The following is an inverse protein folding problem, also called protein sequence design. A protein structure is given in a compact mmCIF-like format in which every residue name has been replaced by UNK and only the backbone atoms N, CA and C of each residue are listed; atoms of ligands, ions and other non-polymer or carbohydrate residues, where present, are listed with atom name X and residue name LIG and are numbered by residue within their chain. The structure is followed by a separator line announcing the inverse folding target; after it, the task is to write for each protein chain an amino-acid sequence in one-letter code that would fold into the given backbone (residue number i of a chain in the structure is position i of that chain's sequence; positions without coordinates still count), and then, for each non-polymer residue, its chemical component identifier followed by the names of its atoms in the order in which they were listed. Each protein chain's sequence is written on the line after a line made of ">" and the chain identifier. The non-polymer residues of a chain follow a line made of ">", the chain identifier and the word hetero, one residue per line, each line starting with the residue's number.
data_IF_166747158483
#
_entry.id   IF_166747158483
#
_cell.length_a   1.000
_cell.length_b   1.000
_cell.length_c   1.000
_cell.angle_alpha   90.00
_cell.angle_beta   90.00
_cell.angle_gamma   90.00
#
_symmetry.space_group_name_H-M   'P 1'
#
loop_
_entity.id
_entity.type
_entity.pdbx_description
1 polymer ?
#
# COMPACT_ATOMS: atom_id res chain seq x y z
N UNK A 1 -26.83 -17.98 -9.11
CA UNK A 1 -25.60 -18.31 -9.87
C UNK A 1 -24.78 -17.75 -10.90
N UNK A 2 -23.26 -17.34 -10.70
CA UNK A 2 -22.38 -16.57 -11.28
C UNK A 2 -22.30 -17.35 -12.86
N UNK A 3 -23.30 -17.11 -13.89
CA UNK A 3 -23.40 -17.58 -14.99
C UNK A 3 -23.75 -16.63 -16.03
N UNK A 4 -23.55 -16.70 -17.33
CA UNK A 4 -23.83 -15.55 -18.09
C UNK A 4 -24.73 -16.07 -19.39
N UNK A 5 -26.20 -16.52 -19.31
CA UNK A 5 -26.54 -17.04 -20.90
C UNK A 5 -26.78 -16.18 -22.16
N UNK A 6 -26.63 -16.84 -23.00
CA UNK A 6 -26.34 -16.06 -24.34
C UNK A 6 -26.91 -16.90 -24.90
N UNK A 7 -27.79 -16.13 -26.44
CA UNK A 7 -28.80 -17.11 -26.94
C UNK A 7 -28.77 -16.29 -28.66
N UNK A 8 -28.71 -16.76 -29.82
CA UNK A 8 -29.25 -16.51 -30.83
C UNK A 8 -30.15 -17.58 -31.32
N UNK A 9 -31.18 -16.80 -32.06
CA UNK A 9 -32.05 -17.33 -32.72
C UNK A 9 -31.89 -17.18 -34.50
N UNK A 10 -31.98 -17.85 -35.04
CA UNK A 10 -32.44 -17.43 -36.85
C UNK A 10 -33.42 -17.95 -37.49
N UNK A 11 -34.08 -17.84 -38.63
CA UNK A 11 -35.04 -18.39 -38.76
C UNK A 11 -34.96 -18.21 -40.34
N UNK A 12 -35.32 -19.29 -41.30
CA UNK A 12 -34.91 -18.84 -42.87
C UNK A 12 -36.05 -18.68 -43.17
N UNK A 13 -36.44 -18.43 -44.89
CA UNK A 13 -37.32 -17.28 -45.18
C UNK A 13 -38.77 -18.79 -45.25
N UNK A 14 -38.65 -20.03 -45.04
CA UNK A 14 -39.67 -20.77 -44.55
C UNK A 14 -40.24 -20.87 -43.16
N UNK A 15 -39.58 -20.07 -42.39
CA UNK A 15 -40.08 -20.30 -41.08
C UNK A 15 -39.73 -21.45 -40.32
N UNK A 16 -38.39 -21.52 -40.62
CA UNK A 16 -37.52 -22.84 -39.54
C UNK A 16 -36.65 -21.98 -38.97
N UNK A 17 -36.31 -22.46 -37.59
CA UNK A 17 -35.91 -21.89 -36.84
C UNK A 17 -34.82 -22.67 -36.04
N UNK A 18 -33.84 -22.31 -35.70
CA UNK A 18 -32.82 -22.63 -35.08
C UNK A 18 -32.30 -21.72 -34.01
N UNK A 19 -32.34 -22.44 -32.62
CA UNK A 19 -31.60 -21.51 -31.54
C UNK A 19 -29.95 -21.89 -30.81
N UNK A 20 -29.08 -21.18 -30.79
CA UNK A 20 -27.77 -21.42 -30.07
C UNK A 20 -28.37 -21.00 -28.91
N UNK A 21 -27.35 -21.38 -27.94
CA UNK A 21 -27.07 -21.09 -26.52
C UNK A 21 -25.49 -21.22 -26.41
N UNK A 22 -24.72 -20.53 -25.56
CA UNK A 22 -23.91 -20.80 -24.19
C UNK A 22 -24.14 -20.32 -23.56
N UNK A 23 -23.38 -20.35 -21.99
CA UNK A 23 -23.14 -20.30 -21.02
C UNK A 23 -21.56 -20.13 -20.48
N UNK A 24 -21.49 -18.56 -19.64
CA UNK A 24 -19.72 -18.49 -19.50
C UNK A 24 -20.23 -18.31 -17.63
N UNK A 25 -19.20 -19.04 -16.87
CA UNK A 25 -19.25 -19.15 -15.29
C UNK A 25 -18.37 -17.91 -15.00
N UNK A 26 -18.19 -16.96 -13.72
CA UNK A 26 -17.89 -15.86 -13.71
C UNK A 26 -17.27 -16.15 -12.00
N UNK A 27 -16.79 -15.97 -11.39
CA UNK A 27 -16.25 -15.33 -10.05
C UNK A 27 -16.49 -13.82 -9.54
N UNK A 28 -16.80 -13.88 -8.33
CA UNK A 28 -17.31 -12.37 -7.89
C UNK A 28 -16.02 -12.53 -6.64
N UNK A 29 -15.12 -11.39 -6.12
CA UNK A 29 -14.77 -11.12 -5.42
C UNK A 29 -14.63 -9.38 -4.89
N UNK A 30 -15.42 -8.99 -3.89
CA UNK A 30 -15.49 -7.55 -4.07
C UNK A 30 -14.82 -7.68 -2.66
N UNK A 31 -14.61 -8.16 -1.94
CA UNK A 31 -13.75 -7.92 -0.75
C UNK A 31 -12.39 -7.25 -0.90
N UNK A 32 -12.14 -6.23 0.37
CA UNK A 32 -10.84 -5.86 -0.16
C UNK A 32 -10.04 -6.58 0.95
N UNK A 33 -8.59 -6.46 0.38
CA UNK A 33 -7.71 -6.98 1.44
C UNK A 33 -7.62 -6.38 2.79
N UNK A 34 -7.07 -6.88 3.84
CA UNK A 34 -6.66 -6.30 4.75
C UNK A 34 -5.66 -5.69 4.98
N UNK A 35 -4.90 -4.24 5.57
CA UNK A 35 -4.19 -4.23 5.48
C UNK A 35 -3.46 -2.95 6.35
N UNK A 36 -2.32 -2.90 7.24
CA UNK A 36 -2.16 -2.48 8.71
C UNK A 36 -0.31 -2.38 8.29
N UNK A 37 -0.36 -1.12 8.87
CA UNK A 37 1.25 -0.19 8.83
C UNK A 37 1.21 0.36 10.32
N UNK A 38 2.57 -0.08 10.72
CA UNK A 38 2.84 0.50 12.12
C UNK A 38 4.41 1.32 11.87
N UNK A 39 4.78 2.45 12.45
CA UNK A 39 6.25 3.10 12.69
C UNK A 39 6.38 2.35 13.52
N UNK A 40 7.75 2.19 13.78
CA UNK A 40 8.41 2.19 15.42
C UNK A 40 8.27 3.62 16.11
N UNK A 41 7.91 3.00 17.57
CA UNK A 41 7.73 4.62 18.26
C UNK A 41 9.31 5.50 17.99
N UNK A 42 10.31 4.67 18.00
CA UNK A 42 11.11 5.90 18.13
C UNK A 42 12.37 5.55 16.78
N UNK A 43 12.23 7.06 16.07
CA UNK A 43 13.21 6.56 15.29
C UNK A 43 14.81 6.73 15.13
N UNK A 44 15.10 7.35 16.03
CA UNK A 44 16.86 7.51 16.39
C UNK A 44 16.05 6.24 18.36
N UNK A 45 17.28 6.19 18.78
CA UNK A 45 17.40 5.56 19.56
C UNK A 45 16.61 6.63 20.97
N UNK A 46 16.76 7.82 20.87
CA UNK A 46 15.91 8.64 22.21
C UNK A 46 14.98 9.40 21.06
N UNK A 47 14.74 9.00 20.12
CA UNK A 47 13.51 10.08 19.48
C UNK A 47 13.63 11.27 19.52
N UNK A 48 14.75 12.16 18.99
CA UNK A 48 15.31 13.12 18.63
C UNK A 48 16.45 13.26 18.20
N UNK A 49 16.32 13.97 16.77
CA UNK A 49 16.98 14.50 15.72
C UNK A 49 18.39 15.36 16.47
N UNK A 50 19.22 14.95 16.74
CA UNK A 50 20.64 15.56 17.23
C UNK A 50 21.42 16.22 15.95
N UNK A 51 22.44 17.69 16.65
CA UNK A 51 23.21 18.19 15.15
C UNK A 51 24.00 17.02 14.53
N UNK A 52 24.57 15.87 14.96
CA UNK A 52 24.80 14.74 14.53
C UNK A 52 24.04 13.87 13.35
N UNK A 53 23.12 13.87 14.06
CA UNK A 53 22.08 12.97 13.09
C UNK A 53 21.67 13.85 11.81
N UNK A 54 21.41 14.85 11.98
CA UNK A 54 20.71 15.96 11.20
C UNK A 54 21.61 15.98 9.68
N UNK A 55 22.88 15.63 9.95
CA UNK A 55 23.42 15.23 8.52
C UNK A 55 23.78 13.84 8.35
N UNK A 56 23.09 12.87 8.49
CA UNK A 56 23.15 11.93 8.20
C UNK A 56 21.80 11.06 7.69
N UNK A 57 21.92 9.72 6.66
CA UNK A 57 20.41 9.49 6.45
C UNK A 57 19.90 8.73 7.77
N UNK A 58 19.39 8.72 7.86
CA UNK A 58 18.19 8.07 9.17
C UNK A 58 17.48 7.24 8.54
N UNK A 59 17.83 5.98 8.69
CA UNK A 59 16.35 4.48 8.58
C UNK A 59 15.61 5.10 9.47
N UNK A 60 14.32 5.03 8.70
CA UNK A 60 12.82 5.33 9.49
C UNK A 60 12.34 3.90 9.24
N UNK A 61 11.66 2.73 10.45
CA UNK A 61 11.70 1.61 10.08
C UNK A 61 9.99 1.25 10.71
N UNK A 62 9.63 0.33 10.48
CA UNK A 62 8.28 -0.10 10.93
C UNK A 62 7.74 -1.48 10.42
N UNK A 63 6.13 -1.54 10.45
CA UNK A 63 6.16 -3.61 10.10
C UNK A 63 4.57 -3.30 9.73
N UNK A 64 4.16 -4.08 8.81
CA UNK A 64 3.34 -4.54 7.84
C UNK A 64 2.79 -6.06 8.29
N UNK A 65 1.17 -5.54 7.82
CA UNK A 65 0.65 -6.85 8.46
C UNK A 65 -0.67 -7.01 7.75
N UNK A 66 -1.63 -8.09 7.81
CA UNK A 66 -2.40 -8.04 7.30
C UNK A 66 -2.11 -9.02 5.78
N UNK A 67 -2.99 -8.48 4.66
CA UNK A 67 -2.70 -9.06 3.38
C UNK A 67 -1.46 -8.78 2.45
N UNK A 68 -0.78 -7.39 3.22
CA UNK A 68 0.59 -6.86 2.51
C UNK A 68 1.18 -7.80 2.67
N UNK A 69 1.96 -7.54 1.22
CA UNK A 69 2.85 -8.73 0.68
C UNK A 69 4.24 -8.11 0.68
N UNK A 70 5.11 -9.04 0.77
CA UNK A 70 6.81 -8.68 0.56
C UNK A 70 6.91 -7.97 -0.79
N UNK A 71 7.52 -7.18 -1.16
CA UNK A 71 7.65 -6.50 -2.21
C UNK A 71 6.34 -5.37 -2.48
N UNK A 72 5.54 -5.26 -1.81
CA UNK A 72 4.71 -4.04 -1.78
C UNK A 72 5.07 -3.13 -1.31
N UNK A 73 4.67 -1.30 -1.97
CA UNK A 73 5.44 -0.34 -1.78
C UNK A 73 4.96 0.15 -0.64
N UNK A 74 6.16 0.88 0.57
CA UNK A 74 5.96 1.54 1.48
C UNK A 74 5.98 2.81 0.83
N UNK A 75 5.80 4.27 1.22
CA UNK A 75 6.07 5.60 0.68
C UNK A 75 5.83 6.36 2.52
N UNK A 76 6.82 7.18 2.48
CA UNK A 76 7.06 7.75 3.96
C UNK A 76 7.22 9.10 3.31
N UNK A 77 6.27 10.17 3.96
CA UNK A 77 6.21 11.75 3.48
C UNK A 77 6.72 12.25 4.54
N UNK A 78 7.68 13.15 4.08
CA UNK A 78 8.66 14.17 5.29
C UNK A 78 9.08 15.61 4.79
N UNK A 79 8.31 16.48 5.08
CA UNK A 79 8.94 17.82 4.96
C UNK A 79 8.52 17.79 3.45
N UNK A 80 7.22 17.21 2.88
CA UNK A 80 6.35 17.74 1.62
C UNK A 80 7.45 16.72 0.73
N UNK A 81 8.42 16.20 1.07
CA UNK A 81 8.48 15.20 0.04
C UNK A 81 8.51 13.95 0.43
N UNK A 82 8.69 12.68 -0.85
CA UNK A 82 8.34 11.18 -0.50
C UNK A 82 9.61 10.55 -0.64
N UNK A 83 9.49 9.29 -0.06
CA UNK A 83 10.54 8.05 0.15
C UNK A 83 9.95 7.26 0.24
N UNK A 84 10.43 6.24 -0.69
CA UNK A 84 10.12 4.85 -1.00
C UNK A 84 10.44 3.43 -0.64
N UNK A 85 10.10 2.66 0.11
CA UNK A 85 11.03 1.30 -0.28
C UNK A 85 10.05 0.24 0.14
N UNK A 86 10.47 -1.27 -0.20
CA UNK A 86 9.75 -1.91 -0.51
C UNK A 86 9.55 -2.95 0.79
N UNK A 87 8.47 -3.96 1.24
CA UNK A 87 8.00 -5.00 2.18
C UNK A 87 9.35 -5.79 2.18
N UNK A 88 9.99 -6.15 3.61
CA UNK A 88 11.07 -7.17 3.50
C UNK A 88 9.90 -8.53 3.47
N UNK A 89 11.21 -9.53 3.88
CA UNK A 89 10.59 -10.54 4.35
C UNK A 89 9.94 -11.02 5.09
N UNK A 90 10.34 -10.45 6.37
CA UNK A 90 9.51 -10.28 7.72
C UNK A 90 8.65 -9.68 7.76
N UNK A 91 7.97 -9.06 6.83
CA UNK A 91 6.77 -7.89 6.75
C UNK A 91 7.38 -6.89 7.42
N UNK A 92 8.97 -6.42 7.43
CA UNK A 92 9.07 -4.93 8.04
C UNK A 92 9.17 -3.94 6.70
N UNK A 93 9.68 -2.70 6.84
CA UNK A 93 10.74 -1.61 6.10
C UNK A 93 11.20 -1.55 6.81
N UNK A 94 12.20 -0.55 6.15
CA UNK A 94 13.45 0.07 6.38
C UNK A 94 13.59 1.57 5.08
N UNK A 95 13.45 2.22 5.40
CA UNK A 95 13.33 3.62 3.96
C UNK A 95 14.37 4.68 5.11
N UNK A 96 15.66 5.03 4.41
CA UNK A 96 16.38 6.37 4.53
C UNK A 96 15.46 7.65 4.57
N UNK A 97 15.74 8.28 5.38
CA UNK A 97 15.28 10.07 5.19
C UNK A 97 16.46 10.55 5.69
N UNK A 98 16.59 11.98 4.60
CA UNK A 98 17.95 12.74 5.26
C UNK A 98 17.54 13.67 6.15
N UNK A 99 18.79 13.56 7.78
CA UNK A 99 18.27 14.06 8.84
C UNK A 99 17.92 15.84 9.02
N UNK A 100 18.57 15.91 7.59
CA UNK A 100 18.12 17.34 7.28
C UNK A 100 16.55 17.67 7.11
N UNK A 101 15.94 16.64 5.74
CA UNK A 101 14.31 17.02 5.92
C UNK A 101 13.84 16.55 7.15
N UNK A 102 14.09 15.87 8.37
CA UNK A 102 13.37 15.80 9.48
C UNK A 102 13.50 16.97 9.97
N UNK A 103 14.72 17.72 10.35
CA UNK A 103 15.02 18.88 10.97
C UNK A 103 14.22 19.98 10.21
N UNK A 104 14.13 20.12 8.80
CA UNK A 104 13.14 21.03 7.96
C UNK A 104 11.71 20.85 7.99
N UNK A 105 11.03 19.88 8.74
CA UNK A 105 9.48 19.37 8.86
C UNK A 105 8.88 20.24 9.58
N UNK A 106 7.88 20.78 9.13
CA UNK A 106 7.40 21.83 10.11
C UNK A 106 6.57 20.97 11.35
N UNK A 107 5.99 20.00 10.78
CA UNK A 107 5.19 19.63 11.80
C UNK A 107 5.74 18.76 12.42
N UNK A 108 6.94 17.93 12.46
CA UNK A 108 7.52 17.48 13.38
C UNK A 108 7.06 15.73 13.24
N UNK A 109 6.35 15.16 11.93
CA UNK A 109 5.72 13.77 11.56
C UNK A 109 6.07 13.43 10.20
N UNK A 110 6.21 11.68 10.61
CA UNK A 110 6.53 10.96 9.45
C UNK A 110 5.05 10.33 8.82
N UNK A 111 4.68 10.51 7.96
CA UNK A 111 3.48 9.93 7.63
C UNK A 111 4.34 8.62 6.94
N UNK A 112 3.36 7.31 6.83
CA UNK A 112 3.71 6.43 6.11
C UNK A 112 2.45 5.49 5.68
N UNK A 113 2.58 5.43 4.72
CA UNK A 113 1.25 4.36 3.53
C UNK A 113 1.72 3.18 2.87
N UNK A 114 1.15 2.37 2.58
CA UNK A 114 1.03 1.09 2.11
C UNK A 114 -0.19 0.66 1.32
N UNK A 115 -0.06 0.15 0.23
CA UNK A 115 -0.84 -0.13 -0.37
C UNK A 115 -1.02 -1.35 -0.57
N UNK A 116 -1.89 -2.79 -0.75
CA UNK A 116 -1.85 -3.95 -1.05
C UNK A 116 -3.01 -4.14 -1.81
N UNK A 117 -2.88 -5.11 -3.17
CA UNK A 117 -3.81 -5.34 -3.93
C UNK A 117 -4.16 -7.17 -3.93
N UNK A 118 -5.45 -7.35 -3.82
CA UNK A 118 -5.58 -8.83 -4.12
C UNK A 118 -5.56 -9.10 -5.68
N UNK A 119 -5.51 -10.68 -6.19
CA UNK A 119 -5.64 -10.99 -7.12
C UNK A 119 -6.77 -10.60 -8.02
N UNK A 120 -7.98 -10.30 -7.06
CA UNK A 120 -9.22 -9.75 -8.19
C UNK A 120 -8.73 -8.52 -8.27
N UNK A 121 -7.38 -7.94 -7.57
CA UNK A 121 -8.27 -6.24 -8.23
C UNK A 121 -8.06 -5.17 -6.87
N UNK A 122 -8.70 -5.78 -5.96
CA UNK A 122 -9.36 -4.90 -4.91
C UNK A 122 -8.22 -4.51 -4.20
N UNK A 123 -8.00 -2.98 -3.81
CA UNK A 123 -6.87 -2.71 -3.13
C UNK A 123 -7.43 -2.20 -1.95
N UNK A 124 -6.26 -2.05 -0.83
CA UNK A 124 -6.37 -1.40 0.81
C UNK A 124 -5.33 -0.55 0.80
N UNK A 125 -5.62 0.58 1.15
CA UNK A 125 -4.44 1.61 1.79
C UNK A 125 -4.20 1.60 3.27
N UNK A 126 -3.28 1.29 3.85
CA UNK A 126 -3.27 1.63 5.09
C UNK A 126 -2.30 3.05 5.58
N UNK A 127 -1.95 3.45 6.38
CA UNK A 127 -1.45 4.77 6.70
C UNK A 127 -1.22 4.63 8.41
N UNK A 128 -0.20 5.39 8.71
CA UNK A 128 0.30 5.59 10.39
C UNK A 128 1.22 7.08 10.28
N UNK A 129 1.22 7.15 11.36
CA UNK A 129 1.95 8.81 11.73
C UNK A 129 3.32 8.47 12.84
N UNK A 130 4.24 9.21 12.78
CA UNK A 130 5.13 9.49 14.03
C UNK A 130 5.80 10.39 14.02
N UNK A 131 5.38 10.86 15.40
CA UNK A 131 6.19 12.26 15.69
C UNK A 131 7.23 12.05 16.46
N UNK A 132 8.46 13.48 16.06
CA UNK A 132 9.45 13.00 16.71
C UNK A 132 10.15 14.63 17.26
N UNK A 133 11.06 14.71 18.10
CA UNK A 133 11.75 15.99 18.34
C UNK A 133 13.14 15.89 17.74
N UNK A 134 13.39 17.42 17.50
CA UNK A 134 14.63 18.03 17.13
C UNK A 134 15.40 18.77 18.16
N UNK A 135 16.55 18.15 18.34
CA UNK A 135 17.39 18.55 19.67
C UNK A 135 18.66 19.29 18.41
N UNK A 136 19.05 20.36 17.93
CA UNK A 136 20.25 20.52 16.90
C UNK A 136 21.40 21.30 17.77
N UNK A 137 21.44 21.84 18.94
CA UNK A 137 21.64 22.63 19.83
C UNK A 137 22.75 21.92 20.66
#
# INVERSE_FOLDING_TARGET
>A
DKTIDAKVTTTDAAGNSTTATDTEGYSVDVTPPAATITLDANITADDVINATEAGQQIPVTGSVGGDVKVGDTVTLTVNGKTFTGLVLADKTFSINVPGADLVADSDKTIDAKVTTTDAAGNSTTATDTEGYSVDVT
#
